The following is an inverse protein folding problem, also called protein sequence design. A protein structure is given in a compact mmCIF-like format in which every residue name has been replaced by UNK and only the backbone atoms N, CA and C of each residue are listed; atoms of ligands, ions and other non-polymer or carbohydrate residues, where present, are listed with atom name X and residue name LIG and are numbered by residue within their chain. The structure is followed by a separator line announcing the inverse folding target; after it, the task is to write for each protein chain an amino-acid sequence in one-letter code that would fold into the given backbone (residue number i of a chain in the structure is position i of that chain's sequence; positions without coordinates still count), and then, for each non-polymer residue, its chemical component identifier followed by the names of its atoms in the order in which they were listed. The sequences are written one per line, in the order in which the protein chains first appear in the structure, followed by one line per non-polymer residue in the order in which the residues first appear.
data_IF_710175154886
#
_entry.id   IF_710175154886
#
_cell.length_a   1.000
_cell.length_b   1.000
_cell.length_c   1.000
_cell.angle_alpha   90.00
_cell.angle_beta   90.00
_cell.angle_gamma   90.00
#
_symmetry.space_group_name_H-M   'P 1'
#
loop_
_entity.id
_entity.type
_entity.pdbx_description
1 polymer ?
#
# COMPACT_ATOMS: atom_id res chain seq x y z
N UNK A 1 -11.25 34.04 -3.15
CA UNK A 1 -10.16 32.14 -3.03
C UNK A 1 -9.51 32.04 -3.89
N UNK A 2 -8.53 32.96 -4.73
CA UNK A 2 -7.11 32.86 -5.18
C UNK A 2 -6.50 33.51 -4.29
N UNK A 3 -6.66 34.40 -3.80
CA UNK A 3 -5.51 35.20 -2.62
C UNK A 3 -5.57 34.54 -1.56
N UNK A 4 -6.54 33.57 -0.76
CA UNK A 4 -6.49 32.38 0.11
C UNK A 4 -5.61 31.29 -0.27
N UNK A 5 -5.55 30.70 -1.64
CA UNK A 5 -4.90 29.89 -2.06
C UNK A 5 -3.57 30.38 -2.22
N UNK A 6 -3.15 31.36 -2.63
CA UNK A 6 -1.65 31.96 -2.70
C UNK A 6 -1.20 31.93 -1.34
N UNK A 7 -1.87 32.12 -0.23
CA UNK A 7 -1.81 32.23 1.34
C UNK A 7 -1.28 31.30 2.03
N UNK A 8 -2.25 30.16 1.82
CA UNK A 8 -2.26 28.69 1.75
C UNK A 8 -0.53 27.91 1.60
N UNK A 9 -0.53 28.51 -0.10
CA UNK A 9 1.08 27.87 -0.44
C UNK A 9 2.04 28.25 -0.14
N UNK A 10 1.85 29.75 0.38
CA UNK A 10 2.75 30.04 1.07
C UNK A 10 3.33 29.54 2.72
N UNK A 11 1.66 29.76 3.07
CA UNK A 11 2.13 29.02 4.44
C UNK A 11 2.73 27.56 4.29
N UNK A 12 2.12 26.60 3.56
CA UNK A 12 2.84 24.88 3.79
C UNK A 12 4.36 25.15 3.11
N UNK A 13 4.95 26.05 2.20
CA UNK A 13 6.07 26.30 2.08
C UNK A 13 7.20 26.98 3.21
N UNK A 14 6.37 27.67 4.89
CA UNK A 14 7.17 27.63 5.80
C UNK A 14 7.37 26.80 6.95
N UNK A 15 6.39 25.81 6.64
CA UNK A 15 5.98 24.45 7.03
C UNK A 15 7.07 23.44 6.71
N UNK A 16 7.20 23.49 5.75
CA UNK A 16 9.30 22.80 5.12
C UNK A 16 10.13 23.59 5.52
N UNK A 17 10.00 24.13 7.02
CA UNK A 17 11.41 24.37 7.64
C UNK A 17 12.64 24.23 6.87
N UNK A 18 13.21 24.34 6.30
CA UNK A 18 14.80 24.45 5.86
C UNK A 18 15.55 24.42 7.08
N UNK A 19 15.75 23.28 8.05
CA UNK A 19 16.94 23.14 9.29
C UNK A 19 17.87 24.05 9.08
N UNK A 20 18.22 24.81 9.69
CA UNK A 20 19.51 25.23 9.61
C UNK A 20 20.80 24.78 10.59
N UNK A 21 21.64 24.24 9.83
CA UNK A 21 22.98 23.41 10.39
C UNK A 21 23.12 23.87 11.93
N UNK A 22 23.15 24.77 12.00
CA UNK A 22 22.98 25.64 13.87
C UNK A 22 21.99 25.32 14.22
N UNK A 23 20.71 24.99 13.74
CA UNK A 23 19.23 24.69 14.46
C UNK A 23 19.80 23.32 15.12
N UNK A 24 20.37 22.29 13.64
CA UNK A 24 20.17 20.88 14.27
C UNK A 24 21.64 20.55 15.20
N UNK A 25 22.65 21.28 15.25
CA UNK A 25 23.07 21.46 16.30
C UNK A 25 23.02 21.76 17.25
N UNK A 26 22.49 22.51 17.88
CA UNK A 26 21.75 23.16 19.05
C UNK A 26 20.91 22.53 19.78
N UNK A 27 19.91 21.68 19.08
CA UNK A 27 19.29 20.27 19.45
C UNK A 27 19.75 19.20 19.69
N UNK A 28 20.97 19.09 19.36
CA UNK A 28 21.84 17.60 19.58
C UNK A 28 21.61 16.74 18.57
N UNK A 29 21.51 16.88 17.18
CA UNK A 29 21.29 16.56 16.33
C UNK A 29 22.67 16.39 15.29
N UNK A 30 23.56 16.08 15.60
CA UNK A 30 25.21 16.44 15.90
C UNK A 30 25.45 15.51 14.41
N UNK A 31 24.71 14.64 13.84
CA UNK A 31 24.57 13.72 12.42
C UNK A 31 24.60 14.63 11.69
N UNK A 32 23.22 14.71 11.79
CA UNK A 32 22.69 15.69 10.70
C UNK A 32 23.18 16.51 10.46
N UNK A 33 23.56 17.83 11.23
CA UNK A 33 24.06 18.46 11.16
C UNK A 33 25.23 18.76 10.26
N UNK A 34 26.06 17.92 10.16
CA UNK A 34 27.04 17.33 9.27
C UNK A 34 26.75 17.09 8.34
N UNK A 35 25.73 16.02 8.00
CA UNK A 35 25.81 16.29 6.30
C UNK A 35 25.04 17.82 5.78
N UNK A 36 24.39 18.66 6.75
CA UNK A 36 24.02 19.79 6.02
C UNK A 36 25.01 20.51 5.93
N UNK A 37 26.31 20.80 6.63
CA UNK A 37 26.78 21.46 6.52
C UNK A 37 27.81 20.99 5.44
N UNK A 38 28.42 19.85 5.04
CA UNK A 38 28.64 19.32 3.89
C UNK A 38 28.40 19.52 2.81
N UNK A 39 26.56 19.50 2.62
CA UNK A 39 25.90 19.48 1.53
C UNK A 39 25.71 21.31 1.31
N UNK A 40 25.92 22.20 2.17
CA UNK A 40 26.14 23.48 2.09
C UNK A 40 27.91 23.77 1.55
N UNK A 41 28.81 23.22 2.05
CA UNK A 41 29.98 23.21 1.92
C UNK A 41 30.18 23.24 0.35
N UNK A 42 30.05 22.03 -0.43
CA UNK A 42 29.59 21.49 -1.43
C UNK A 42 29.20 22.26 -2.73
N UNK A 43 27.68 23.04 -2.16
CA UNK A 43 27.31 23.87 -3.13
C UNK A 43 27.69 25.78 -2.74
N UNK A 44 28.98 25.55 -2.06
CA UNK A 44 29.40 27.01 -1.31
C UNK A 44 30.96 26.76 -0.55
N UNK A 45 31.97 26.61 -1.17
CA UNK A 45 33.06 26.35 -0.88
C UNK A 45 33.52 27.16 0.37
N UNK A 46 33.31 28.47 0.60
CA UNK A 46 33.22 29.39 1.42
C UNK A 46 32.65 29.82 2.35
N UNK A 47 31.27 28.67 2.95
CA UNK A 47 30.10 29.36 3.24
C UNK A 47 30.74 29.68 4.77
N UNK A 48 30.77 30.46 5.53
CA UNK A 48 31.63 31.16 7.00
C UNK A 48 30.64 29.99 7.92
N UNK A 49 29.14 29.95 7.99
CA UNK A 49 28.48 29.39 9.07
C UNK A 49 28.70 27.65 8.86
N UNK A 50 28.98 27.54 7.78
CA UNK A 50 28.60 26.20 7.32
C UNK A 50 30.27 24.93 8.04
N UNK A 51 30.76 26.14 7.99
CA UNK A 51 32.19 25.55 7.74
C UNK A 51 32.27 25.95 9.79
N UNK A 52 31.98 26.93 9.96
CA UNK A 52 31.50 26.78 11.90
C UNK A 52 30.92 25.39 12.68
N UNK A 53 30.01 25.43 11.68
CA UNK A 53 29.01 24.48 12.34
C UNK A 53 29.58 22.86 12.07
N UNK A 54 30.03 22.55 11.01
CA UNK A 54 31.13 21.16 10.78
C UNK A 54 32.19 21.31 11.52
N UNK A 55 32.65 22.34 11.62
CA UNK A 55 33.36 21.87 12.70
C UNK A 55 33.65 21.82 14.43
N UNK A 56 31.94 22.02 14.72
CA UNK A 56 31.42 21.70 15.98
C UNK A 56 30.62 20.34 16.19
N UNK A 57 30.02 20.26 14.71
CA UNK A 57 29.40 19.57 14.51
C UNK A 57 29.85 17.67 14.58
N UNK A 58 31.18 17.67 13.66
CA UNK A 58 31.10 16.62 13.15
C UNK A 58 32.78 15.92 14.56
N UNK A 59 33.10 16.85 15.31
CA UNK A 59 33.65 15.45 16.53
C UNK A 59 32.57 15.59 17.78
N UNK A 60 31.42 16.57 17.55
CA UNK A 60 30.50 15.95 18.84
C UNK A 60 29.47 14.55 18.42
N UNK A 61 29.33 14.85 16.86
CA UNK A 61 28.50 13.29 16.46
C UNK A 61 29.45 12.30 17.03
N UNK A 62 30.79 12.16 16.60
CA UNK A 62 31.81 10.83 16.19
C UNK A 62 31.86 10.75 17.96
N UNK A 63 31.83 11.60 19.03
CA UNK A 63 32.05 11.68 20.25
C UNK A 63 30.78 10.86 21.04
N UNK A 64 29.81 11.82 20.12
CA UNK A 64 28.09 11.00 20.82
C UNK A 64 27.81 9.36 20.42
N UNK A 65 28.14 8.94 18.96
CA UNK A 65 28.31 7.45 18.71
C UNK A 65 28.97 6.86 19.35
N UNK A 66 30.64 7.37 19.30
CA UNK A 66 31.34 5.77 19.89
C UNK A 66 30.40 5.87 21.77
N UNK A 67 30.26 7.17 22.57
CA UNK A 67 29.83 6.98 23.58
C UNK A 67 28.92 6.22 24.38
N UNK A 68 27.81 6.31 23.17
CA UNK A 68 26.47 5.51 22.85
C UNK A 68 26.99 3.97 22.95
N UNK A 69 27.61 3.68 21.82
CA UNK A 69 28.24 2.00 21.64
C UNK A 69 28.65 1.87 22.79
N UNK A 70 29.94 2.24 23.67
CA UNK A 70 30.50 2.47 24.84
C UNK A 70 29.66 2.01 25.90
N UNK A 71 28.64 3.18 25.67
CA UNK A 71 27.64 2.45 27.02
C UNK A 71 26.66 1.26 27.16
N UNK A 72 26.46 1.14 25.46
CA UNK A 72 25.54 -0.19 25.48
C UNK A 72 26.18 -1.26 25.44
N UNK A 73 27.70 -1.37 25.16
CA UNK A 73 28.49 -2.41 25.13
C UNK A 73 28.74 -2.76 26.78
N UNK A 74 28.85 -2.01 27.96
CA UNK A 74 29.34 -1.80 29.11
C UNK A 74 28.11 -1.98 30.00
N UNK A 75 26.78 -1.95 29.19
CA UNK A 75 25.63 -1.85 29.73
C UNK A 75 25.19 -3.49 29.85
N UNK A 76 25.83 -4.40 29.05
CA UNK A 76 25.38 -5.35 28.27
C UNK A 76 23.92 -5.35 27.64
N UNK A 77 23.60 -4.45 26.76
CA UNK A 77 22.39 -4.38 26.56
C UNK A 77 22.00 -5.64 25.37
N UNK A 78 20.92 -5.88 25.08
CA UNK A 78 20.65 -6.96 24.52
C UNK A 78 20.54 -6.29 23.06
N UNK A 79 21.28 -7.15 21.96
CA UNK A 79 22.26 -7.05 20.94
C UNK A 79 22.83 -5.41 20.56
N UNK A 80 23.58 -5.33 21.58
CA UNK A 80 24.54 -4.03 21.42
C UNK A 80 25.59 -4.66 20.22
N UNK A 81 26.03 -5.41 19.82
CA UNK A 81 26.89 -5.60 18.78
C UNK A 81 26.28 -5.35 17.90
N UNK A 82 24.86 -5.71 17.35
CA UNK A 82 24.05 -5.24 16.14
C UNK A 82 24.19 -3.80 16.53
N UNK A 83 23.47 -3.17 17.22
CA UNK A 83 23.58 -1.33 17.28
C UNK A 83 25.03 -1.10 16.96
N UNK A 84 25.97 -1.61 17.76
CA UNK A 84 27.41 -0.89 17.40
C UNK A 84 27.78 -0.95 15.83
N UNK A 85 27.15 -2.08 15.05
CA UNK A 85 27.35 -2.13 13.61
C UNK A 85 26.48 -1.00 12.84
N UNK A 86 25.82 -0.44 13.32
CA UNK A 86 24.25 0.18 13.02
C UNK A 86 25.60 1.58 13.17
N UNK A 87 26.07 1.66 14.80
CA UNK A 87 26.57 3.00 14.56
C UNK A 87 28.05 3.33 14.59
N UNK A 88 28.71 2.39 14.38
CA UNK A 88 30.31 2.32 13.50
C UNK A 88 30.28 2.91 11.96
N UNK A 89 28.81 2.29 11.19
CA UNK A 89 28.60 2.75 10.14
C UNK A 89 28.06 4.19 9.86
N UNK A 90 27.65 4.87 10.72
CA UNK A 90 26.97 5.88 10.36
C UNK A 90 28.46 7.01 11.06
N UNK A 91 29.66 6.68 11.76
CA UNK A 91 30.68 7.10 11.60
C UNK A 91 31.25 7.33 10.07
N UNK A 92 31.67 5.89 9.66
CA UNK A 92 32.00 5.78 8.31
C UNK A 92 31.32 6.33 7.30
N UNK A 93 29.74 6.85 7.33
CA UNK A 93 29.06 7.45 6.45
C UNK A 93 29.31 9.02 6.62
N UNK A 94 29.57 9.38 7.44
CA UNK A 94 30.15 11.08 8.09
C UNK A 94 31.53 11.09 7.28
N UNK A 95 32.60 9.90 7.80
CA UNK A 95 34.07 9.89 7.07
C UNK A 95 33.68 10.22 5.56
N UNK A 96 33.44 9.22 4.49
CA UNK A 96 32.82 9.36 3.91
C UNK A 96 32.26 10.70 3.12
N UNK A 97 31.67 11.31 3.98
CA UNK A 97 30.72 12.54 3.33
C UNK A 97 31.97 13.71 3.02
N UNK A 98 32.54 13.65 4.05
CA UNK A 98 33.90 14.66 4.02
C UNK A 98 34.79 14.15 3.13
N UNK A 99 35.20 13.25 2.96
CA UNK A 99 36.19 12.87 1.90
C UNK A 99 35.46 12.96 0.16
N UNK A 100 34.29 13.29 0.50
CA UNK A 100 33.77 13.35 -0.99
C UNK A 100 33.60 14.71 -1.13
N UNK A 101 34.17 16.07 -0.31
CA UNK A 101 33.93 17.40 0.06
C UNK A 101 35.24 17.96 -0.17
N UNK A 102 36.31 18.30 -0.62
CA UNK A 102 37.28 19.32 -1.14
C UNK A 102 37.27 20.22 -0.08
N UNK A 103 36.00 20.63 0.06
CA UNK A 103 35.55 22.13 1.28
C UNK A 103 35.50 21.74 2.74
N UNK A 104 35.33 20.23 3.01
CA UNK A 104 34.96 20.12 3.74
C UNK A 104 36.13 19.07 4.75
N UNK A 105 37.18 18.34 3.46
CA UNK A 105 38.13 18.09 3.63
C UNK A 105 39.19 19.00 4.20
N UNK A 106 38.85 20.29 3.73
CA UNK A 106 40.23 21.07 3.89
C UNK A 106 39.55 21.62 5.70
N UNK A 107 38.40 21.59 6.04
CA UNK A 107 37.70 21.63 7.74
C UNK A 107 38.54 20.66 8.60
N UNK A 108 38.00 19.07 8.11
CA UNK A 108 38.05 18.24 8.24
C UNK A 108 39.07 17.13 7.78
N UNK A 109 40.65 17.71 7.96
CA UNK A 109 41.84 17.16 7.12
C UNK A 109 41.84 15.27 7.27
N UNK A 110 41.69 14.91 8.62
CA UNK A 110 41.37 13.67 8.96
C UNK A 110 40.29 13.47 9.44
N UNK A 111 39.05 13.13 8.88
CA UNK A 111 38.05 12.09 9.62
C UNK A 111 38.02 10.92 9.99
N UNK A 112 37.66 10.24 11.23
CA UNK A 112 37.93 9.49 11.98
C UNK A 112 36.97 8.26 11.56
N UNK A 113 37.21 7.27 11.11
CA UNK A 113 36.92 5.80 9.93
C UNK A 113 36.74 4.73 11.29
N UNK A 114 36.06 4.11 11.47
CA UNK A 114 35.84 2.95 12.24
C UNK A 114 35.01 1.53 11.35
N UNK A 115 36.13 1.77 10.79
CA UNK A 115 36.42 0.14 9.68
C UNK A 115 37.09 -1.02 10.33
N UNK A 116 37.76 -1.01 10.85
CA UNK A 116 38.55 -2.08 12.12
C UNK A 116 37.30 -2.45 13.09
N UNK A 117 36.78 -1.44 13.69
CA UNK A 117 35.49 -1.58 14.62
C UNK A 117 34.38 -1.98 14.54
N UNK A 118 33.59 -1.64 12.93
CA UNK A 118 33.19 -2.58 12.39
C UNK A 118 32.89 -4.02 11.90
N UNK A 119 33.90 -4.51 11.97
CA UNK A 119 34.59 -5.71 11.56
C UNK A 119 34.70 -6.42 12.36
N UNK A 120 34.82 -6.19 13.47
CA UNK A 120 35.27 -6.53 15.13
C UNK A 120 34.08 -7.14 15.39
N UNK A 121 33.02 -5.64 15.12
CA UNK A 121 31.41 -5.90 16.08
C UNK A 121 30.57 -6.63 15.23
N UNK A 122 30.81 -6.76 13.63
CA UNK A 122 30.07 -7.98 12.87
C UNK A 122 30.40 -9.53 13.06
N UNK A 123 31.45 -9.50 13.81
CA UNK A 123 31.40 -11.20 14.39
C UNK A 123 31.25 -11.16 15.55
N UNK A 124 30.83 -10.62 16.25
CA UNK A 124 30.24 -10.54 17.99
C UNK A 124 28.73 -10.31 17.43
N UNK A 125 27.93 -9.56 16.18
CA UNK A 125 26.67 -9.40 16.00
C UNK A 125 26.13 -10.58 15.82
N UNK A 126 26.52 -11.48 14.63
CA UNK A 126 26.43 -12.39 13.98
C UNK A 126 26.52 -13.83 15.26
N UNK A 127 27.33 -13.37 16.10
CA UNK A 127 27.15 -14.80 17.34
C UNK A 127 26.24 -13.95 18.02
N UNK A 128 25.49 -12.74 18.77
CA UNK A 128 24.39 -12.58 19.30
C UNK A 128 23.09 -12.90 18.55
N UNK A 129 22.77 -12.66 17.37
CA UNK A 129 22.07 -13.11 16.63
C UNK A 129 22.15 -14.43 16.32
N UNK A 130 22.67 -15.64 15.98
CA UNK A 130 23.14 -16.65 16.10
C UNK A 130 22.14 -17.41 17.10
N UNK A 131 22.73 -16.86 18.26
CA UNK A 131 22.99 -17.70 19.71
C UNK A 131 21.36 -17.15 20.22
N UNK A 132 20.64 -16.17 19.66
CA UNK A 132 19.52 -15.89 19.83
C UNK A 132 18.14 -16.32 19.38
N UNK A 133 18.86 -16.30 17.77
CA UNK A 133 18.05 -17.54 17.19
C UNK A 133 17.74 -18.96 17.46
N UNK A 134 18.93 -19.27 17.89
CA UNK A 134 18.82 -20.92 18.83
C UNK A 134 17.67 -20.51 20.00
N UNK A 135 18.13 -19.45 20.81
CA UNK A 135 17.36 -19.67 21.79
C UNK A 135 15.09 -19.35 21.58
N UNK A 136 15.13 -19.06 20.53
CA UNK A 136 14.36 -18.54 20.08
C UNK A 136 13.70 -20.23 19.44
N UNK A 137 14.54 -20.48 18.71
CA UNK A 137 14.01 -21.77 18.29
C UNK A 137 13.82 -23.45 19.36
N UNK A 138 14.64 -23.23 20.61
CA UNK A 138 14.19 -23.91 21.62
C UNK A 138 12.30 -23.41 22.47
N UNK A 139 12.25 -22.58 22.26
CA UNK A 139 10.69 -22.34 22.74
C UNK A 139 9.69 -22.99 21.80
N UNK A 140 9.98 -23.57 20.85
CA UNK A 140 9.59 -24.26 19.93
C UNK A 140 7.68 -24.02 19.56
N UNK A 141 7.47 -23.07 18.96
CA UNK A 141 6.59 -22.75 18.67
C UNK A 141 6.80 -21.57 17.53
N UNK A 142 5.70 -21.25 16.91
CA UNK A 142 5.27 -20.70 14.99
C UNK A 142 5.97 -19.25 14.96
N UNK A 143 5.74 -18.36 16.34
CA UNK A 143 5.92 -17.06 16.77
C UNK A 143 7.28 -16.43 16.73
N UNK A 144 8.15 -17.99 17.57
CA UNK A 144 9.33 -17.90 17.62
C UNK A 144 10.65 -18.26 16.88
N UNK A 145 9.92 -19.39 15.96
CA UNK A 145 10.58 -19.63 14.37
C UNK A 145 10.72 -18.65 13.65
N UNK A 146 9.77 -17.71 13.37
CA UNK A 146 10.06 -16.97 12.59
C UNK A 146 10.47 -15.46 12.73
N UNK A 147 11.07 -15.20 14.50
CA UNK A 147 11.59 -14.60 15.03
C UNK A 147 13.28 -15.49 14.86
N UNK A 148 13.41 -16.35 15.16
CA UNK A 148 14.66 -17.25 14.75
C UNK A 148 14.73 -16.97 13.47
N UNK A 149 13.67 -17.27 12.39
CA UNK A 149 14.55 -17.24 10.94
C UNK A 149 15.07 -15.42 10.37
N UNK A 150 14.65 -14.55 11.23
CA UNK A 150 15.25 -13.33 11.09
C UNK A 150 16.36 -13.09 11.97
N UNK A 151 16.65 -13.68 12.70
CA UNK A 151 17.96 -13.76 13.80
C UNK A 151 18.81 -14.62 12.97
N UNK A 152 18.96 -15.43 12.31
CA UNK A 152 19.50 -16.43 11.30
C UNK A 152 20.28 -14.94 10.01
N UNK A 153 19.19 -14.64 9.57
CA UNK A 153 19.36 -14.21 8.24
C UNK A 153 20.36 -12.76 8.72
N UNK A 154 19.86 -12.15 10.18
CA UNK A 154 20.80 -11.09 10.48
C UNK A 154 22.32 -11.39 10.88
N UNK A 155 22.23 -12.90 11.34
CA UNK A 155 23.59 -13.16 11.28
C UNK A 155 24.42 -13.77 10.34
N UNK A 156 23.64 -14.32 9.67
CA UNK A 156 24.04 -14.58 7.85
C UNK A 156 24.89 -13.19 7.32
N UNK A 157 24.11 -11.90 7.55
CA UNK A 157 24.03 -10.51 7.26
C UNK A 157 25.55 -9.58 7.53
N UNK A 158 25.86 -10.23 9.10
CA UNK A 158 26.85 -9.95 9.49
C UNK A 158 28.42 -10.89 9.24
N UNK A 159 27.78 -12.09 8.92
CA UNK A 159 28.93 -12.56 8.43
C UNK A 159 28.78 -13.45 7.64
N UNK A 160 28.63 -13.87 6.47
CA UNK A 160 27.99 -14.90 5.19
C UNK A 160 28.76 -16.26 5.64
N UNK A 161 27.67 -16.85 6.13
CA UNK A 161 27.90 -18.26 6.38
C UNK A 161 28.64 -18.61 7.82
N UNK A 162 28.28 -17.57 8.56
CA UNK A 162 28.64 -17.75 10.28
C UNK A 162 27.84 -18.98 10.93
N UNK A 163 28.81 -19.69 11.00
CA UNK A 163 28.26 -21.35 11.22
C UNK A 163 27.25 -21.92 10.49
N UNK A 164 25.78 -22.78 11.37
CA UNK A 164 24.93 -23.03 10.10
C UNK A 164 23.66 -22.59 10.01
N UNK A 165 24.09 -20.96 10.30
CA UNK A 165 23.37 -19.80 9.97
C UNK A 165 22.17 -20.12 9.16
N UNK A 166 22.32 -20.23 7.41
CA UNK A 166 22.28 -20.79 6.63
C UNK A 166 20.88 -21.78 6.79
N UNK A 167 21.57 -23.08 7.04
CA UNK A 167 20.97 -24.46 7.58
C UNK A 167 19.73 -24.09 8.45
N UNK A 168 19.94 -23.30 9.46
CA UNK A 168 18.83 -22.55 10.85
C UNK A 168 17.96 -21.84 10.30
N UNK A 169 18.45 -20.68 9.15
CA UNK A 169 17.51 -20.03 8.25
C UNK A 169 16.30 -20.74 8.04
N UNK A 170 16.69 -21.92 7.09
CA UNK A 170 16.02 -22.82 6.14
C UNK A 170 14.82 -23.68 7.03
N UNK A 171 15.49 -23.64 8.39
CA UNK A 171 14.74 -24.78 9.63
C UNK A 171 13.86 -23.50 9.73
N UNK A 172 13.87 -22.88 10.62
CA UNK A 172 13.38 -21.40 11.08
C UNK A 172 12.01 -21.33 10.33
N UNK A 173 12.52 -21.06 8.62
CA UNK A 173 11.71 -20.60 7.89
C UNK A 173 10.48 -21.89 7.36
N UNK A 174 10.56 -23.01 7.41
CA UNK A 174 9.90 -24.34 7.40
C UNK A 174 9.17 -24.37 8.86
N UNK A 175 9.79 -23.96 9.53
CA UNK A 175 8.90 -24.53 11.35
C UNK A 175 8.13 -23.16 11.12
N UNK A 176 8.16 -21.57 10.97
CA UNK A 176 7.05 -20.63 10.83
C UNK A 176 6.23 -20.81 9.82
N UNK A 177 6.43 -21.10 8.90
CA UNK A 177 5.39 -21.60 7.72
C UNK A 177 4.20 -22.18 8.12
N UNK A 178 3.29 -21.61 7.34
CA UNK A 178 1.62 -22.25 7.34
C UNK A 178 1.47 -22.72 6.02
N UNK A 179 1.60 -24.10 5.63
CA UNK A 179 0.89 -25.12 4.55
C UNK A 179 -0.36 -24.89 4.67
N UNK A 180 -0.99 -24.57 3.75
CA UNK A 180 -2.43 -24.70 3.47
C UNK A 180 -2.79 -24.88 2.18
N UNK A 181 -3.99 -26.32 2.17
CA UNK A 181 -4.10 -26.72 1.53
C UNK A 181 -5.15 -25.66 0.80
N UNK A 182 -5.92 -25.21 -0.71
CA UNK A 182 -6.59 -25.08 -1.02
C UNK A 182 -7.62 -26.58 -2.01
N UNK A 183 -8.60 -26.37 -1.41
CA UNK A 183 -9.35 -27.46 -2.24
C UNK A 183 -10.23 -27.62 -3.22
N UNK A 184 -10.66 -28.72 -3.73
CA UNK A 184 -10.96 -28.43 -5.05
C UNK A 184 -12.11 -27.63 -4.88
N UNK A 185 -12.67 -26.95 -6.19
CA UNK A 185 -13.69 -26.06 -6.40
C UNK A 185 -14.78 -27.01 -7.07
N UNK A 186 -16.13 -27.15 -6.63
CA UNK A 186 -16.63 -28.07 -7.64
C UNK A 186 -17.16 -27.17 -8.76
N UNK A 187 -17.46 -27.82 -10.53
CA UNK A 187 -17.84 -27.50 -11.11
C UNK A 187 -19.03 -26.91 -11.34
N UNK A 188 -19.35 -25.56 -11.49
CA UNK A 188 -20.34 -24.53 -11.90
C UNK A 188 -20.83 -24.33 -13.21
N UNK A 189 -22.47 -24.13 -13.34
CA UNK A 189 -22.45 -23.61 -14.67
C UNK A 189 -22.15 -22.65 -15.36
N UNK A 190 -21.70 -21.65 -14.99
CA UNK A 190 -20.60 -20.44 -15.24
C UNK A 190 -18.89 -20.94 -16.14
N UNK A 191 -18.68 -21.89 -15.18
CA UNK A 191 -17.60 -22.57 -15.46
C UNK A 191 -16.42 -21.66 -14.51
N UNK A 192 -17.01 -21.01 -13.46
CA UNK A 192 -15.90 -19.68 -12.59
C UNK A 192 -15.07 -20.73 -12.12
N UNK A 193 -13.67 -20.11 -12.01
CA UNK A 193 -13.03 -20.93 -10.84
C UNK A 193 -12.19 -19.67 -10.13
N UNK A 194 -12.53 -19.62 -8.84
CA UNK A 194 -11.68 -18.64 -7.66
C UNK A 194 -10.14 -18.64 -7.31
N UNK A 195 -10.37 -20.14 -7.24
CA UNK A 195 -8.84 -21.03 -6.20
C UNK A 195 -7.34 -20.23 -6.55
N UNK A 196 -7.46 -20.19 -7.96
CA UNK A 196 -6.06 -18.82 -8.81
C UNK A 196 -5.79 -17.65 -8.12
N UNK A 197 -7.63 -17.06 -7.18
CA UNK A 197 -6.81 -15.64 -6.18
C UNK A 197 -6.68 -16.17 -5.27
N UNK A 198 -6.87 -16.99 -4.35
CA UNK A 198 -6.16 -17.78 -3.18
C UNK A 198 -4.57 -17.59 -3.29
N UNK A 199 -4.49 -18.55 -4.59
CA UNK A 199 -3.08 -18.65 -4.44
C UNK A 199 -2.06 -17.79 -5.56
N UNK A 200 -2.64 -16.84 -5.71
CA UNK A 200 -1.85 -15.39 -6.01
C UNK A 200 -1.85 -14.40 -4.78
N UNK A 201 -1.81 -14.73 -3.52
CA UNK A 201 -1.84 -14.61 -2.27
C UNK A 201 0.35 -14.87 -1.99
N UNK A 202 0.74 -13.88 -1.84
CA UNK A 202 2.11 -13.99 -2.07
C UNK A 202 2.47 -12.90 -0.82
N UNK A 203 2.12 -11.91 -0.10
CA UNK A 203 2.19 -10.70 0.92
C UNK A 203 3.05 -11.42 2.06
N UNK A 204 2.72 -12.72 2.84
CA UNK A 204 3.16 -13.22 3.91
C UNK A 204 4.21 -14.03 3.27
N UNK A 205 5.29 -14.25 3.62
CA UNK A 205 6.77 -15.28 3.19
C UNK A 205 6.18 -16.39 3.90
N UNK A 206 5.63 -16.15 5.26
CA UNK A 206 5.52 -17.38 6.26
C UNK A 206 3.73 -18.50 5.88
N UNK A 207 3.32 -17.98 4.59
CA UNK A 207 2.04 -18.61 3.93
C UNK A 207 2.39 -19.35 2.45
N UNK A 208 2.18 -20.64 2.48
CA UNK A 208 2.11 -21.06 1.38
C UNK A 208 1.35 -22.09 1.13
N UNK A 209 0.52 -21.78 -0.17
CA UNK A 209 -0.16 -22.79 -0.36
C UNK A 209 -0.35 -23.65 -1.37
N UNK A 210 -1.14 -24.93 -1.25
CA UNK A 210 -0.78 -26.10 -2.04
C UNK A 210 -2.30 -26.73 -2.64
N UNK A 211 -2.18 -27.10 -3.46
CA UNK A 211 -3.33 -28.27 -4.46
C UNK A 211 -3.33 -29.82 -3.03
N UNK A 212 -4.40 -30.23 -3.71
CA UNK A 212 -4.65 -31.69 -3.03
C UNK A 212 -3.23 -33.06 -3.61
N UNK A 213 -3.33 -32.19 -4.99
CA UNK A 213 -1.92 -33.06 -6.03
C UNK A 213 -0.66 -33.25 -5.61
N UNK A 214 -0.43 -31.51 -5.19
CA UNK A 214 1.03 -31.47 -4.33
C UNK A 214 0.93 -32.12 -3.35
N UNK A 215 0.45 -31.95 -2.32
CA UNK A 215 0.03 -32.71 -0.89
C UNK A 215 0.49 -34.43 -1.09
N UNK A 216 -0.33 -34.60 -1.95
CA UNK A 216 -0.42 -36.27 -2.09
C UNK A 216 0.63 -36.70 -2.82
N UNK A 217 1.54 -36.01 -3.56
CA UNK A 217 2.91 -36.27 -4.23
C UNK A 217 3.87 -36.06 -3.24
N UNK A 218 3.66 -35.43 -2.08
CA UNK A 218 5.20 -34.95 -1.65
C UNK A 218 4.44 -34.89 -0.19
N UNK A 219 4.84 -36.23 0.41
CA UNK A 219 4.59 -36.25 2.12
C UNK A 219 4.89 -35.96 2.82
N UNK A 220 6.33 -34.95 2.46
CA UNK A 220 6.96 -34.13 3.40
C UNK A 220 6.16 -32.65 3.84
N UNK A 221 5.04 -32.58 2.91
CA UNK A 221 3.80 -31.05 2.70
C UNK A 221 3.11 -31.70 4.36
N UNK A 222 3.69 -31.07 5.79
CA UNK A 222 2.50 -31.70 6.62
C UNK A 222 1.70 -30.34 6.51
N UNK A 223 0.27 -29.82 5.99
CA UNK A 223 -0.56 -28.80 5.83
C UNK A 223 -1.05 -28.86 7.41
N UNK A 224 -1.14 -27.43 8.06
CA UNK A 224 -1.58 -27.14 9.22
C UNK A 224 -3.58 -26.42 8.52
N UNK A 225 -4.03 -25.89 7.82
CA UNK A 225 -5.04 -25.76 7.33
C UNK A 225 -5.03 -25.86 6.11
N UNK A 226 -6.96 -25.60 5.69
CA UNK A 226 -7.40 -25.86 4.51
C UNK A 226 -8.30 -24.66 4.23
N UNK A 227 -7.93 -24.53 3.19
CA UNK A 227 -9.28 -23.31 2.01
C UNK A 227 -10.01 -24.01 1.73
N UNK A 228 -11.30 -23.47 1.57
CA UNK A 228 -12.62 -24.09 0.60
C UNK A 228 -13.09 -22.57 0.00
N UNK A 229 -12.98 -22.57 -1.17
CA UNK A 229 -13.97 -21.45 -2.03
C UNK A 229 -15.14 -22.38 -2.86
N UNK A 230 -16.70 -22.06 -2.19
CA UNK A 230 -17.66 -22.55 -2.45
C UNK A 230 -18.39 -21.56 -3.53
N UNK A 231 -18.96 -21.78 -4.62
CA UNK A 231 -19.84 -20.98 -5.44
C UNK A 231 -21.14 -21.20 -5.26
N UNK A 232 -21.55 -20.70 -4.35
CA UNK A 232 -23.11 -20.41 -4.08
C UNK A 232 -23.74 -20.44 -5.39
N UNK A 233 -23.77 -19.13 -5.60
CA UNK A 233 -24.99 -18.66 -6.49
C UNK A 233 -24.65 -17.52 -7.61
N UNK A 234 -25.02 -17.56 -8.87
CA UNK A 234 -25.39 -16.31 -9.17
C UNK A 234 -26.71 -15.81 -9.91
N UNK A 235 -27.61 -14.78 -9.94
CA UNK A 235 -28.76 -14.38 -9.94
C UNK A 235 -28.88 -12.79 -10.89
N UNK A 236 -29.68 -12.68 -11.92
CA UNK A 236 -30.00 -11.43 -11.78
C UNK A 236 -31.20 -11.18 -11.84
N UNK A 237 -31.64 -9.90 -11.83
CA UNK A 237 -33.20 -9.23 -11.38
C UNK A 237 -33.43 -9.08 -13.12
N UNK A 238 -34.57 -9.06 -13.94
CA UNK A 238 -35.32 -9.04 -15.17
C UNK A 238 -35.09 -7.18 -15.21
N UNK A 239 -35.06 -6.93 -16.22
CA UNK A 239 -34.85 -5.33 -16.72
C UNK A 239 -36.23 -4.77 -16.26
N UNK A 240 -36.01 -3.34 -15.40
CA UNK A 240 -37.01 -3.06 -14.81
C UNK A 240 -37.19 -2.07 -15.57
N UNK A 241 -38.36 -1.10 -15.92
CA UNK A 241 -38.57 0.22 -16.97
C UNK A 241 -39.33 1.19 -16.03
N UNK A 242 -38.34 2.14 -15.27
CA UNK A 242 -38.94 3.38 -14.95
C UNK A 242 -39.68 4.52 -15.91
N UNK A 243 -40.35 5.01 -15.51
CA UNK A 243 -40.96 6.20 -15.94
C UNK A 243 -41.22 7.95 -15.65
N UNK A 244 -40.44 8.83 -15.93
CA UNK A 244 -41.22 10.08 -15.44
C UNK A 244 -41.19 11.07 -16.70
N UNK A 245 -42.71 11.99 -16.61
CA UNK A 245 -42.89 12.82 -17.19
C UNK A 245 -42.94 14.23 -16.92
N UNK A 246 -42.35 15.23 -17.40
CA UNK A 246 -42.14 16.83 -16.80
C UNK A 246 -42.56 17.72 -18.60
N UNK A 247 -43.64 18.44 -17.85
CA UNK A 247 -43.92 19.59 -18.49
C UNK A 247 -42.80 20.73 -18.36
N UNK A 248 -42.39 20.95 -19.60
CA UNK A 248 -41.64 22.70 -19.50
C UNK A 248 -42.60 23.60 -20.47
N UNK A 249 -42.31 24.62 -20.17
CA UNK A 249 -43.61 25.96 -21.10
C UNK A 249 -42.24 27.26 -20.38
N UNK A 250 -41.63 28.27 -21.19
CA UNK A 250 -40.81 29.01 -21.54
C UNK A 250 -41.81 30.18 -22.30
N UNK A 251 -41.50 31.20 -22.49
CA UNK A 251 -41.70 32.45 -23.04
C UNK A 251 -40.69 32.99 -23.53
N UNK A 252 -40.68 32.46 -25.33
CA UNK A 252 -38.92 32.79 -25.98
C UNK A 252 -39.21 34.03 -26.75
N UNK A 253 -38.23 34.81 -27.08
CA UNK A 253 -38.66 35.91 -28.08
C UNK A 253 -38.64 35.23 -29.65
N UNK A 254 -39.52 35.40 -30.67
CA UNK A 254 -39.76 34.89 -31.46
C UNK A 254 -39.15 36.28 -32.81
N UNK A 255 -39.33 37.29 -32.12
CA UNK A 255 -38.93 38.68 -33.72
C UNK A 255 -39.13 39.21 -32.44
N UNK A 256 -38.62 40.91 -33.27
CA UNK A 256 -39.37 41.94 -32.91
C UNK A 256 -40.08 43.06 -33.38
N UNK A 257 -40.44 44.13 -32.67
CA UNK A 257 -41.94 44.62 -33.74
C UNK A 257 -41.47 46.21 -33.10
N UNK A 258 -41.43 46.72 -33.93
CA UNK A 258 -40.74 48.54 -33.68
C UNK A 258 -42.43 48.77 -33.53
N UNK A 259 -42.29 49.49 -32.13
CA UNK A 259 -43.50 50.40 -31.82
C UNK A 259 -43.11 51.75 -31.89
N UNK A 260 -42.91 52.71 -32.36
CA UNK A 260 -42.45 54.11 -32.66
C UNK A 260 -40.96 53.86 -33.23
N UNK A 261 -40.03 54.30 -32.60
CA UNK A 261 -38.57 54.42 -32.62
C UNK A 261 -37.64 53.21 -32.03
N UNK A 262 -38.50 52.19 -31.02
CA UNK A 262 -37.78 51.84 -30.20
C UNK A 262 -38.61 49.84 -30.83
N UNK A 263 -37.21 49.01 -30.59
CA UNK A 263 -37.86 47.55 -30.69
C UNK A 263 -37.84 47.21 -29.51
N UNK A 264 -38.65 46.37 -29.55
CA UNK A 264 -39.62 45.27 -28.72
C UNK A 264 -39.68 43.93 -28.75
N UNK A 265 -39.16 43.23 -27.85
CA UNK A 265 -39.35 41.54 -27.89
C UNK A 265 -40.81 41.36 -28.05
N UNK A 266 -41.16 40.63 -29.47
CA UNK A 266 -42.32 39.47 -29.32
C UNK A 266 -41.93 38.47 -28.75
N UNK A 267 -42.78 38.20 -27.62
CA UNK A 267 -42.63 36.51 -27.11
C UNK A 267 -43.73 36.15 -27.33
N UNK A 268 -43.54 34.69 -27.24
CA UNK A 268 -44.77 33.70 -27.64
C UNK A 268 -44.67 32.68 -26.55
N UNK A 269 -45.41 31.97 -25.86
CA UNK A 269 -45.38 30.95 -25.18
C UNK A 269 -45.43 29.80 -25.89
N UNK A 270 -44.50 28.72 -25.04
CA UNK A 270 -43.95 27.70 -25.68
C UNK A 270 -44.01 26.48 -24.78
N UNK A 271 -44.63 25.32 -25.15
CA UNK A 271 -44.74 24.10 -24.27
C UNK A 271 -44.02 22.98 -24.86
N UNK A 272 -43.33 22.12 -24.07
CA UNK A 272 -43.14 20.80 -24.35
C UNK A 272 -43.27 19.89 -23.33
N UNK A 273 -43.29 18.74 -23.87
CA UNK A 273 -43.18 17.38 -22.68
C UNK A 273 -42.32 17.11 -23.08
N UNK A 274 -41.71 16.11 -21.64
CA UNK A 274 -40.61 14.88 -22.06
C UNK A 274 -40.99 13.66 -21.15
N UNK A 275 -40.98 12.86 -21.75
CA UNK A 275 -41.14 11.03 -21.02
C UNK A 275 -39.53 10.91 -20.91
N UNK A 276 -38.51 10.89 -19.58
CA UNK A 276 -37.82 9.81 -19.36
C UNK A 276 -37.98 8.57 -18.73
N UNK A 277 -37.63 7.49 -19.85
CA UNK A 277 -37.55 6.22 -19.13
C UNK A 277 -36.07 6.17 -18.65
N UNK A 278 -36.16 5.55 -17.47
CA UNK A 278 -34.78 4.21 -16.97
C UNK A 278 -34.96 3.12 -16.74
N UNK A 279 -34.24 2.11 -17.39
CA UNK A 279 -34.36 0.84 -17.62
C UNK A 279 -32.38 0.31 -16.52
N UNK A 280 -33.37 -0.27 -15.58
CA UNK A 280 -32.14 -0.77 -14.64
C UNK A 280 -32.40 -2.73 -14.83
N UNK A 281 -31.14 -3.06 -14.57
CA UNK A 281 -31.27 -4.22 -13.89
C UNK A 281 -29.92 -4.50 -12.78
N UNK A 282 -30.00 -5.65 -12.09
CA UNK A 282 -29.19 -6.10 -11.06
C UNK A 282 -28.66 -7.21 -10.89
N UNK A 283 -27.60 -7.47 -10.46
CA UNK A 283 -26.97 -8.86 -10.11
C UNK A 283 -26.62 -9.21 -8.64
N UNK A 284 -26.95 -9.98 -8.62
CA UNK A 284 -25.93 -10.84 -7.41
C UNK A 284 -25.05 -12.23 -7.25
N UNK A 285 -23.99 -12.12 -6.85
CA UNK A 285 -23.08 -13.49 -6.47
C UNK A 285 -22.53 -13.44 -5.17
N UNK A 286 -22.15 -14.86 -4.88
CA UNK A 286 -21.96 -15.71 -3.82
C UNK A 286 -21.02 -16.23 -3.96
N UNK A 287 -19.71 -16.23 -3.29
CA UNK A 287 -18.78 -16.91 -2.63
C UNK A 287 -19.32 -17.58 -1.16
N UNK A 288 -19.05 -18.89 -0.88
CA UNK A 288 -18.87 -19.22 0.54
C UNK A 288 -17.08 -19.39 0.47
N UNK A 289 -16.60 -18.45 1.81
CA UNK A 289 -15.37 -19.09 2.01
C UNK A 289 -15.12 -19.54 3.72
N UNK A 290 -14.30 -20.98 3.31
CA UNK A 290 -13.93 -21.50 4.67
C UNK A 290 -13.00 -21.66 4.91
N UNK A 291 -12.53 -21.20 6.19
CA UNK A 291 -10.75 -22.11 6.40
C UNK A 291 -10.61 -22.44 7.63
N UNK A 292 -10.28 -23.32 7.67
CA UNK A 292 -9.90 -24.44 8.59
C UNK A 292 -9.20 -24.73 9.09
N UNK A 293 -8.49 -25.39 10.63
CA UNK A 293 -6.98 -25.99 11.00
C UNK A 293 -7.46 -27.45 11.02
N UNK A 294 -6.92 -27.91 10.31
CA UNK A 294 -7.12 -29.08 10.11
C UNK A 294 -6.42 -30.43 11.26
N UNK A 295 -5.57 -29.95 12.79
CA UNK A 295 -5.60 -30.47 13.36
C UNK A 295 -6.89 -31.03 14.13
N UNK A 296 -7.86 -29.50 14.68
CA UNK A 296 -8.75 -29.47 15.70
C UNK A 296 -9.93 -29.57 14.68
N UNK A 297 -10.15 -29.22 13.51
CA UNK A 297 -11.28 -29.03 12.33
C UNK A 297 -11.77 -27.85 12.82
N UNK A 298 -11.39 -26.87 13.95
CA UNK A 298 -11.79 -25.33 13.80
C UNK A 298 -12.07 -24.73 12.71
N UNK A 299 -12.70 -23.73 12.63
CA UNK A 299 -13.76 -23.19 11.65
C UNK A 299 -12.67 -21.55 11.60
N UNK A 300 -11.28 -21.41 11.67
CA UNK A 300 -11.31 -19.83 11.52
C UNK A 300 -11.19 -18.72 10.81
N UNK A 301 -11.89 -19.39 9.78
CA UNK A 301 -12.65 -18.33 9.00
C UNK A 301 -13.96 -18.88 8.39
N UNK A 302 -15.10 -18.54 8.44
CA UNK A 302 -16.72 -19.18 7.61
C UNK A 302 -17.11 -17.90 7.65
N UNK A 303 -17.52 -17.37 6.09
CA UNK A 303 -18.17 -16.37 5.67
C UNK A 303 -18.15 -16.55 4.60
N UNK A 304 -18.94 -15.22 3.92
CA UNK A 304 -19.84 -15.23 2.47
C UNK A 304 -19.20 -13.68 1.97
N UNK A 305 -18.55 -14.03 0.56
CA UNK A 305 -17.94 -13.39 -0.06
C UNK A 305 -19.34 -13.06 -0.81
N UNK A 306 -19.41 -11.50 -0.85
CA UNK A 306 -21.50 -11.19 -1.68
C UNK A 306 -20.18 -10.14 -2.59
N UNK A 307 -21.13 -10.18 -4.30
CA UNK A 307 -21.13 -9.09 -4.70
C UNK A 307 -22.58 -8.83 -5.52
N UNK A 308 -22.49 -7.41 -5.27
CA UNK A 308 -24.00 -6.56 -5.86
C UNK A 308 -23.48 -5.88 -6.86
N UNK A 309 -23.93 -6.25 -8.32
CA UNK A 309 -23.88 -5.19 -9.38
C UNK A 309 -25.04 -4.34 -9.93
N UNK A 310 -25.18 -3.41 -10.79
CA UNK A 310 -26.00 -2.93 -11.24
C UNK A 310 -25.62 -1.83 -12.61
N UNK A 311 -26.72 -2.44 -13.50
CA UNK A 311 -26.58 -1.33 -15.11
C UNK A 311 -27.76 -0.71 -15.20
N UNK A 312 -27.63 0.48 -15.62
CA UNK A 312 -28.79 1.57 -15.48
C UNK A 312 -28.29 1.94 -16.76
N UNK A 313 -29.73 2.55 -17.74
CA UNK A 313 -29.15 3.90 -19.27
C UNK A 313 -30.47 4.46 -19.10
N UNK A 314 -30.86 5.31 -19.86
CA UNK A 314 -31.81 6.11 -19.81
C UNK A 314 -32.31 6.83 -21.14
N UNK A 315 -33.10 6.87 -21.98
CA UNK A 315 -33.71 7.60 -23.04
C UNK A 315 -35.11 8.36 -22.94
N UNK A 316 -35.49 9.13 -23.72
CA UNK A 316 -36.47 9.94 -23.54
C UNK A 316 -37.25 9.86 -24.81
N UNK A 317 -38.77 10.14 -24.55
CA UNK A 317 -39.70 10.29 -25.82
C UNK A 317 -40.10 11.86 -25.21
N UNK A 318 -40.11 12.38 -26.30
CA UNK A 318 -39.77 14.27 -26.39
C UNK A 318 -41.35 14.85 -27.52
N UNK A 319 -42.16 15.88 -26.75
CA UNK A 319 -42.78 15.95 -28.09
C UNK A 319 -43.13 17.59 -27.48
N UNK A 320 -43.51 18.45 -28.51
CA UNK A 320 -43.51 20.22 -28.54
C UNK A 320 -42.72 20.65 -28.44
N UNK A 321 -42.08 21.99 -28.61
CA UNK A 321 -40.88 23.04 -28.57
C UNK A 321 -39.33 22.42 -27.77
N UNK A 322 -38.91 22.00 -28.68
CA UNK A 322 -37.41 21.30 -27.85
C UNK A 322 -36.79 22.53 -27.56
N UNK A 323 -36.80 23.71 -27.91
CA UNK A 323 -36.22 24.91 -27.34
C UNK A 323 -36.23 24.69 -25.73
N UNK A 324 -37.72 24.30 -25.25
CA UNK A 324 -38.01 24.98 -23.99
C UNK A 324 -37.65 23.28 -22.96
N UNK A 325 -37.19 22.87 -23.50
CA UNK A 325 -36.72 21.52 -23.33
C UNK A 325 -35.35 21.58 -22.38
N UNK A 326 -34.57 21.45 -21.24
CA UNK A 326 -33.69 21.36 -20.46
C UNK A 326 -32.30 20.81 -21.26
N UNK A 327 -31.28 21.17 -21.33
CA UNK A 327 -29.89 20.19 -22.41
C UNK A 327 -30.00 19.01 -21.57
N UNK A 328 -30.12 18.99 -20.21
CA UNK A 328 -29.78 17.42 -20.08
C UNK A 328 -30.83 16.38 -20.42
N UNK A 329 -32.11 16.83 -20.38
CA UNK A 329 -33.02 15.93 -21.07
C UNK A 329 -33.37 16.21 -22.24
N UNK A 330 -32.87 16.87 -23.06
CA UNK A 330 -31.98 17.30 -24.85
C UNK A 330 -31.46 16.17 -25.24
N UNK A 331 -30.86 16.11 -24.61
CA UNK A 331 -29.75 14.91 -25.17
C UNK A 331 -30.13 13.16 -24.77
N UNK A 332 -31.26 13.37 -24.22
CA UNK A 332 -31.75 11.82 -24.27
C UNK A 332 -33.07 11.66 -25.14
N UNK A 333 -33.52 12.81 -25.76
CA UNK A 333 -35.07 13.02 -26.98
C UNK A 333 -34.33 12.01 -27.90
N UNK A 334 -34.97 10.92 -28.44
CA UNK A 334 -35.00 10.49 -29.43
C UNK A 334 -34.06 9.11 -29.67
N UNK A 335 -33.19 8.98 -28.48
CA UNK A 335 -32.38 7.38 -27.78
C UNK A 335 -33.49 6.70 -28.07
N UNK A 336 -33.21 5.45 -28.69
CA UNK A 336 -33.46 4.27 -28.57
C UNK A 336 -33.71 3.35 -27.41
N UNK A 337 -34.29 2.96 -26.71
CA UNK A 337 -34.37 1.89 -25.37
C UNK A 337 -32.75 1.45 -25.11
N UNK A 338 -32.31 1.80 -24.73
CA UNK A 338 -30.74 0.75 -23.94
C UNK A 338 -30.92 -0.88 -24.08
N UNK A 339 -30.09 -1.32 -24.65
CA UNK A 339 -29.65 -3.00 -24.31
C UNK A 339 -28.88 -3.05 -23.75
N UNK A 340 -28.47 -4.26 -22.72
CA UNK A 340 -27.53 -3.93 -21.86
C UNK A 340 -26.52 -5.28 -22.58
N UNK A 341 -25.46 -4.92 -22.31
CA UNK A 341 -24.15 -6.00 -23.30
C UNK A 341 -24.47 -7.06 -22.68
N UNK A 342 -24.65 -8.18 -23.55
CA UNK A 342 -24.87 -9.57 -22.84
C UNK A 342 -23.28 -9.97 -22.01
N UNK A 343 -23.71 -10.30 -21.36
CA UNK A 343 -22.92 -10.98 -20.08
C UNK A 343 -22.51 -9.91 -19.28
N UNK A 344 -22.55 -8.63 -19.32
CA UNK A 344 -21.76 -7.64 -18.71
C UNK A 344 -21.84 -7.61 -17.18
N UNK A 345 -23.13 -8.00 -16.38
CA UNK A 345 -23.28 -7.89 -15.37
C UNK A 345 -22.46 -9.36 -14.67
N UNK A 346 -22.70 -10.28 -15.60
CA UNK A 346 -21.91 -11.65 -15.07
C UNK A 346 -20.40 -11.57 -15.36
N UNK A 347 -19.41 -10.76 -16.26
CA UNK A 347 -18.38 -10.68 -16.02
C UNK A 347 -17.93 -9.68 -14.53
N UNK A 348 -18.88 -8.31 -14.44
CA UNK A 348 -18.27 -7.38 -13.59
C UNK A 348 -18.75 -8.17 -11.79
N UNK A 349 -20.17 -8.85 -11.90
CA UNK A 349 -19.66 -9.53 -10.92
C UNK A 349 -19.09 -10.62 -10.74
N UNK A 350 -18.34 -11.23 -11.07
CA UNK A 350 -17.37 -12.42 -11.10
C UNK A 350 -16.40 -11.40 -10.60
N UNK A 351 -15.73 -10.00 -12.04
CA UNK A 351 -14.45 -9.69 -11.23
C UNK A 351 -14.49 -8.90 -9.63
N UNK A 352 -15.67 -8.56 -9.54
CA UNK A 352 -15.71 -8.07 -7.95
C UNK A 352 -15.71 -9.27 -7.14
N UNK A 353 -16.39 -9.92 -7.21
CA UNK A 353 -16.09 -11.41 -6.30
C UNK A 353 -14.65 -11.45 -5.93
N UNK A 354 -13.85 -12.09 -7.56
CA UNK A 354 -12.47 -11.72 -7.69
C UNK A 354 -11.45 -11.01 -6.81
N UNK A 355 -12.07 -9.70 -6.61
CA UNK A 355 -11.37 -8.63 -5.90
C UNK A 355 -11.79 -8.93 -4.36
N UNK A 356 -12.64 -9.24 -3.84
CA UNK A 356 -13.62 -9.20 -2.82
C UNK A 356 -12.87 -10.49 -2.05
N UNK A 357 -12.67 -11.85 -2.95
CA UNK A 357 -11.84 -13.19 -2.17
C UNK A 357 -10.55 -12.76 -2.22
N UNK A 358 -10.06 -11.92 -2.67
CA UNK A 358 -8.39 -11.47 -2.43
C UNK A 358 -8.19 -10.82 -1.38
N UNK A 359 -9.36 -9.62 -1.35
CA UNK A 359 -8.99 -9.17 -0.22
C UNK A 359 -9.50 -10.19 1.15
N UNK A 360 -10.27 -10.88 1.45
CA UNK A 360 -11.02 -11.56 2.23
C UNK A 360 -9.49 -12.78 2.58
N UNK A 361 -8.79 -13.23 1.62
CA UNK A 361 -7.25 -14.42 2.03
C UNK A 361 -5.93 -13.12 2.77
N UNK A 362 -5.73 -11.76 1.53
CA UNK A 362 -5.17 -11.28 2.54
C UNK A 362 -5.23 -10.55 3.55
N UNK A 363 -6.69 -10.15 4.49
CA UNK A 363 -7.11 -10.16 5.53
C UNK A 363 -6.94 -10.86 6.45
N UNK A 364 -7.19 -12.09 6.25
CA UNK A 364 -6.54 -13.28 6.92
C UNK A 364 -5.22 -13.32 7.37
N UNK A 365 -4.96 -14.20 6.41
CA UNK A 365 -3.27 -14.36 5.78
C UNK A 365 -2.22 -13.09 6.04
N UNK A 366 -2.95 -11.96 5.92
CA UNK A 366 -1.48 -10.95 6.46
C UNK A 366 -1.32 -10.65 7.78
N UNK A 367 -1.98 -11.44 8.73
CA UNK A 367 -2.22 -11.32 10.47
C UNK A 367 -1.24 -12.61 10.78
N UNK A 368 -0.76 -13.41 10.16
CA UNK A 368 0.00 -14.50 10.15
C UNK A 368 1.20 -13.89 9.85
#
# INVERSE_FOLDING_TARGET
MRLYSTLALALLALLLGCSSGKSLYKHGDYYDAVFESVTRLQGNPNHKKATEVLSLSYPAAVQYIDAQVQAAIASDQPFKWRSAVEQYARINNLHDAIMRSPAALKIIPNPVSRFKEIGEARDKAAEECYTAGINEMLKNNRENSKQAYYLFRDANGFVPGYRESIEMMDKAKSDATIRVIVDREAPNRFNWTFNQFVFAYKSNEFVQFYTPEQVRSDTSIHPHQVVSVQFLRYGETPPSVSRTTSNFGDSLVVGEKTVGTVKKPVKKWFTAQATVFRKSMTSEGILHLTIADLKSNALLRNTDVRSAMSWSDQWASCSGDNRVIPSSTKNLCGKSEPVPQQGYLVNQTRTDLEGKLSGEIAGFYGRY
#
